data_IF_829269509193
#
_entry.id   IF_829269509193
#
_cell.length_a   1.000
_cell.length_b   1.000
_cell.length_c   1.000
_cell.angle_alpha   90.00
_cell.angle_beta   90.00
_cell.angle_gamma   90.00
#
_symmetry.space_group_name_H-M   'P 1'
#
loop_
_entity.id
_entity.type
_entity.pdbx_description
1 polymer ?
#
# COMPACT_ATOMS: atom_id res chain seq x y z
N UNK A 1 -3.76 -5.82 16.52
CA UNK A 1 -3.70 -4.50 16.04
C UNK A 1 -3.65 -4.95 14.81
N UNK A 2 -4.51 -3.92 13.79
CA UNK A 2 -5.29 -4.21 12.60
C UNK A 2 -3.56 -3.64 11.47
N UNK A 3 -3.52 -3.94 10.60
CA UNK A 3 -2.53 -4.07 9.99
C UNK A 3 -3.12 -3.00 8.71
N UNK A 4 -4.04 -2.83 8.51
CA UNK A 4 -4.78 -1.81 7.33
C UNK A 4 -5.86 -0.72 8.17
N UNK A 5 -5.93 0.26 7.14
CA UNK A 5 -6.84 1.12 7.98
C UNK A 5 -7.66 1.30 6.31
N UNK A 6 -8.96 2.32 7.24
CA UNK A 6 -9.87 2.92 6.31
C UNK A 6 -9.60 3.97 5.93
N UNK A 7 -9.32 4.65 4.69
CA UNK A 7 -9.36 6.10 4.20
C UNK A 7 -10.08 6.58 3.62
N UNK A 8 -10.85 7.59 4.04
CA UNK A 8 -11.59 8.57 3.14
C UNK A 8 -11.62 9.72 2.92
N UNK A 9 -12.14 10.04 1.51
CA UNK A 9 -11.72 11.59 1.15
C UNK A 9 -11.98 12.69 2.17
N UNK A 10 -12.03 14.00 1.43
CA UNK A 10 -12.39 15.15 2.13
C UNK A 10 -13.56 14.80 2.87
N UNK A 11 -14.39 14.54 1.90
CA UNK A 11 -15.66 14.34 2.44
C UNK A 11 -16.24 13.64 2.99
N UNK A 12 -15.45 12.63 3.74
CA UNK A 12 -16.04 11.18 4.38
C UNK A 12 -15.96 9.88 3.62
N UNK A 13 -16.06 10.04 2.13
CA UNK A 13 -16.37 8.78 1.43
C UNK A 13 -15.26 7.61 1.39
N UNK A 14 -15.38 6.75 1.16
CA UNK A 14 -14.60 5.40 1.10
C UNK A 14 -13.63 5.79 0.05
N UNK A 15 -12.34 6.22 0.23
CA UNK A 15 -11.54 6.11 -1.21
C UNK A 15 -10.49 4.78 -0.91
N UNK A 16 -10.07 4.43 -0.30
CA UNK A 16 -9.37 3.10 0.02
C UNK A 16 -9.05 2.70 1.27
N UNK A 17 -8.44 1.60 0.90
CA UNK A 17 -7.21 1.11 2.32
C UNK A 17 -5.92 1.49 2.40
N UNK A 18 -5.40 1.61 3.57
CA UNK A 18 -3.66 1.99 3.34
C UNK A 18 -3.24 0.61 4.42
N UNK A 19 -1.72 0.56 3.87
CA UNK A 19 -1.14 -0.05 4.81
C UNK A 19 0.25 0.59 4.86
N UNK A 20 1.50 0.27 5.88
CA UNK A 20 2.41 0.58 5.98
C UNK A 20 3.44 -0.34 5.41
N UNK A 21 4.26 0.16 4.28
CA UNK A 21 5.05 -0.45 3.14
C UNK A 21 6.62 -0.85 4.47
N UNK A 22 6.95 -1.67 4.87
CA UNK A 22 8.46 -2.01 5.64
C UNK A 22 8.97 -1.99 4.47
N UNK A 23 9.16 -2.14 3.14
CA UNK A 23 10.75 -1.83 2.61
C UNK A 23 10.63 -0.17 1.91
N UNK A 24 9.88 0.87 1.77
CA UNK A 24 9.66 2.18 1.72
C UNK A 24 9.80 2.87 3.12
N UNK A 25 10.53 3.22 3.07
CA UNK A 25 11.23 3.60 4.91
C UNK A 25 11.55 5.02 4.62
N UNK A 26 10.88 6.32 5.53
CA UNK A 26 11.49 7.87 5.21
C UNK A 26 13.00 7.75 6.29
N UNK A 27 13.87 8.45 5.88
CA UNK A 27 14.78 9.08 6.25
C UNK A 27 15.05 8.84 7.98
N UNK A 28 14.22 8.83 8.74
CA UNK A 28 14.52 8.26 9.82
C UNK A 28 13.60 6.85 10.11
N UNK A 29 13.42 5.89 8.96
CA UNK A 29 13.51 4.78 8.82
C UNK A 29 11.90 4.04 9.50
N UNK A 30 10.98 4.97 9.53
CA UNK A 30 9.62 4.73 9.44
C UNK A 30 9.06 4.38 8.32
N UNK A 31 8.09 3.56 8.60
CA UNK A 31 7.42 3.18 6.58
C UNK A 31 6.56 4.38 6.34
N UNK A 32 6.88 4.13 5.16
CA UNK A 32 5.74 4.75 4.33
C UNK A 32 4.28 4.63 4.25
N UNK A 33 2.86 4.86 4.41
CA UNK A 33 1.96 4.14 4.28
C UNK A 33 1.81 4.33 2.12
N UNK A 34 1.10 3.45 1.96
CA UNK A 34 0.72 2.64 0.54
C UNK A 34 -0.69 2.81 0.57
N UNK A 35 -1.85 3.54 -0.35
CA UNK A 35 -2.95 3.45 -0.18
C UNK A 35 -3.53 2.75 -1.72
N UNK A 36 -4.55 1.85 -1.68
CA UNK A 36 -4.94 1.16 -2.58
C UNK A 36 -6.21 1.36 -2.73
N UNK A 37 -6.67 1.31 -4.15
CA UNK A 37 -8.69 1.70 -3.92
C UNK A 37 -8.54 0.21 -4.26
N UNK A 38 -9.80 -0.52 -3.63
CA UNK A 38 -10.40 -1.59 -3.21
C UNK A 38 -11.51 -1.80 -3.97
N UNK A 39 -12.04 -3.07 -4.50
CA UNK A 39 -13.05 -3.63 -5.02
C UNK A 39 -14.09 -4.22 -3.66
N UNK A 40 -13.71 -4.04 -2.73
CA UNK A 40 -14.64 -4.21 -1.48
C UNK A 40 -15.51 -2.72 -0.91
N UNK A 41 -16.07 -3.01 -0.50
CA UNK A 41 -16.88 -1.48 0.64
C UNK A 41 -16.65 -1.98 1.70
N UNK A 42 -16.51 -1.39 2.95
CA UNK A 42 -16.90 -1.49 3.89
C UNK A 42 -18.31 -1.10 4.72
N UNK A 43 -17.96 -2.34 5.94
CA UNK A 43 -20.22 -2.23 5.99
C UNK A 43 -20.67 -1.40 6.26
N UNK A 44 -21.88 -0.74 5.68
CA UNK A 44 -22.49 0.14 5.44
C UNK A 44 -22.53 1.13 4.40
N UNK A 45 -21.66 0.86 3.89
CA UNK A 45 -20.81 1.59 2.86
C UNK A 45 -22.01 1.19 1.30
N UNK A 46 -22.54 1.94 0.87
CA UNK A 46 -22.91 1.38 -0.56
C UNK A 46 -21.98 2.47 -1.57
N UNK A 47 -21.28 3.10 -1.89
CA UNK A 47 -20.61 3.51 -2.84
C UNK A 47 -19.30 4.06 -2.52
N UNK A 48 -17.83 3.42 -3.49
CA UNK A 48 -16.80 4.43 -3.13
C UNK A 48 -16.72 6.23 -3.28
N UNK A 49 -15.48 6.58 -3.20
CA UNK A 49 -15.40 7.72 -3.07
C UNK A 49 -15.03 8.38 -5.07
N UNK A 50 -16.12 9.53 -5.82
CA UNK A 50 -15.94 9.34 -7.08
C UNK A 50 -14.38 9.56 -7.32
N UNK A 51 -13.42 9.97 -6.35
CA UNK A 51 -11.96 10.09 -6.78
C UNK A 51 -11.29 8.92 -6.87
N UNK A 52 -12.00 7.98 -6.67
CA UNK A 52 -11.42 6.01 -6.85
C UNK A 52 -11.77 5.40 -8.30
N UNK A 53 -13.05 6.20 -8.23
CA UNK A 53 -13.91 5.60 -9.68
C UNK A 53 -12.49 5.82 -10.92
N UNK A 54 -12.93 4.73 -11.74
CA UNK A 54 -11.63 4.25 -12.65
C UNK A 54 -10.42 4.00 -12.37
N UNK A 55 -9.56 4.20 -11.10
CA UNK A 55 -8.41 3.80 -11.29
C UNK A 55 -8.45 2.33 -10.63
N UNK A 56 -6.80 1.57 -10.94
CA UNK A 56 -6.85 0.02 -10.74
C UNK A 56 -7.40 0.07 -9.56
N UNK A 57 -7.87 -0.85 -9.21
CA UNK A 57 -8.66 -1.49 -7.75
C UNK A 57 -7.93 -2.51 -7.52
N UNK A 58 -8.19 -3.24 -6.31
CA UNK A 58 -7.18 -4.26 -5.78
C UNK A 58 -8.81 -5.30 -5.23
N UNK A 59 -8.46 -6.73 -5.13
CA UNK A 59 -9.37 -7.50 -4.44
C UNK A 59 -8.56 -7.44 -2.62
N UNK A 60 -9.61 -7.63 -2.08
CA UNK A 60 -9.35 -7.52 -0.49
C UNK A 60 -10.31 -8.10 0.21
N UNK A 61 -9.66 -8.91 1.13
CA UNK A 61 -10.51 -9.82 1.65
C UNK A 61 -11.15 -9.63 2.92
N UNK A 62 -10.94 -8.35 3.37
CA UNK A 62 -12.21 -7.67 3.92
C UNK A 62 -11.14 -8.08 5.73
N UNK A 63 -10.28 -8.48 5.90
CA UNK A 63 -9.83 -8.45 7.27
C UNK A 63 -8.09 -7.85 7.26
N UNK A 64 -8.82 -7.14 8.26
CA UNK A 64 -7.75 -5.72 9.14
C UNK A 64 -6.75 -6.01 9.62
N UNK A 65 -6.85 -7.60 9.93
CA UNK A 65 -5.51 -8.45 10.93
C UNK A 65 -4.74 -9.08 10.16
N UNK A 66 -5.12 -9.71 8.98
CA UNK A 66 -4.77 -10.47 8.17
C UNK A 66 -4.89 -10.11 6.26
N UNK A 67 -5.44 -8.66 6.15
CA UNK A 67 -5.06 -8.82 5.03
C UNK A 67 -4.36 -9.47 3.97
N UNK A 68 -5.23 -9.36 2.63
CA UNK A 68 -4.75 -10.10 1.31
C UNK A 68 -5.09 -9.30 0.37
N UNK A 69 -4.76 -8.83 -0.30
CA UNK A 69 -4.41 -7.78 -1.99
C UNK A 69 -4.10 -8.77 -2.63
N UNK A 70 -5.07 -8.52 -4.21
CA UNK A 70 -4.72 -9.47 -5.18
C UNK A 70 -4.70 -8.22 -6.17
N UNK A 71 -4.44 -8.37 -7.58
CA UNK A 71 -3.00 -8.82 -7.79
C UNK A 71 -1.84 -8.46 -6.79
N UNK A 72 -0.41 -8.47 -7.47
CA UNK A 72 0.59 -7.81 -6.53
C UNK A 72 0.41 -6.26 -6.94
N UNK A 73 1.13 -5.93 -5.42
CA UNK A 73 1.02 -4.38 -5.74
C UNK A 73 2.69 -3.91 -6.26
N UNK A 74 2.39 -3.14 -7.12
CA UNK A 74 3.98 -2.47 -7.98
C UNK A 74 3.66 -1.13 -7.85
N UNK A 75 4.83 -0.47 -6.81
CA UNK A 75 4.69 0.93 -6.99
C UNK A 75 6.49 1.52 -6.74
N UNK A 76 6.32 2.81 -7.69
CA UNK A 76 7.83 2.85 -8.00
C UNK A 76 7.89 4.81 -8.00
N UNK A 77 9.04 5.45 -8.13
CA UNK A 77 9.05 6.64 -8.48
C UNK A 77 10.92 6.92 -8.51
N UNK A 78 11.26 7.79 -9.10
CA UNK A 78 12.52 8.41 -9.60
C UNK A 78 13.01 8.08 -10.93
N UNK A 79 14.35 7.68 -11.03
CA UNK A 79 14.77 7.01 -11.84
C UNK A 79 14.46 7.76 -13.08
N UNK A 80 14.90 9.08 -12.91
CA UNK A 80 15.16 10.41 -13.64
C UNK A 80 15.94 11.47 -13.50
N UNK A 81 16.67 12.23 -14.05
CA UNK A 81 17.40 13.10 -13.48
C UNK A 81 16.55 14.50 -13.56
N UNK A 82 17.18 15.02 -12.73
CA UNK A 82 16.57 16.68 -11.66
C UNK A 82 17.55 17.78 -12.03
N UNK A 83 17.43 18.75 -13.06
CA UNK A 83 18.79 19.62 -12.82
C UNK A 83 19.88 18.79 -12.90
N UNK A 84 20.85 18.74 -11.99
CA UNK A 84 22.18 18.22 -12.04
C UNK A 84 22.34 16.78 -11.01
N UNK A 85 21.04 16.55 -10.51
CA UNK A 85 20.83 15.38 -9.78
C UNK A 85 20.51 14.40 -10.50
N UNK A 86 20.74 12.91 -10.05
CA UNK A 86 20.05 11.76 -10.39
C UNK A 86 19.18 11.65 -9.17
N UNK A 87 18.06 11.03 -9.77
CA UNK A 87 17.19 10.02 -8.90
C UNK A 87 16.58 8.97 -9.28
N UNK A 88 18.15 8.45 -8.18
CA UNK A 88 17.46 6.62 -8.22
C UNK A 88 15.93 6.12 -8.37
N UNK A 89 16.34 5.53 -9.44
CA UNK A 89 14.91 4.37 -9.02
C UNK A 89 14.43 4.03 -8.11
N UNK A 90 13.27 4.13 -7.50
CA UNK A 90 13.15 3.78 -6.17
C UNK A 90 11.99 2.49 -6.51
N UNK A 91 11.55 1.00 -6.47
CA UNK A 91 10.71 -0.01 -7.02
C UNK A 91 9.81 -0.72 -5.40
N UNK A 92 9.06 -0.85 -5.78
CA UNK A 92 8.58 -1.70 -4.82
C UNK A 92 7.40 -2.44 -5.13
N UNK A 93 7.76 -3.60 -5.09
CA UNK A 93 6.63 -4.77 -6.20
C UNK A 93 6.47 -6.03 -4.85
N UNK A 94 5.66 -6.24 -4.41
CA UNK A 94 5.02 -6.84 -3.58
C UNK A 94 3.95 -8.20 -3.89
N UNK A 95 3.67 -9.09 -3.05
CA UNK A 95 2.37 -10.04 -2.79
C UNK A 95 2.44 -9.32 -1.62
N UNK A 96 0.81 -9.34 -1.17
CA UNK A 96 0.25 -8.88 -0.11
C UNK A 96 -0.81 -10.17 0.37
N UNK A 97 -0.81 -10.84 1.14
CA UNK A 97 -1.05 -12.35 1.77
C UNK A 97 -1.31 -12.50 3.26
N UNK A 98 -2.43 -12.58 3.90
CA UNK A 98 -2.53 -13.44 5.28
C UNK A 98 -1.92 -12.31 6.28
N UNK A 99 -1.92 -10.87 5.79
CA UNK A 99 -1.08 -10.23 6.55
C UNK A 99 0.64 -10.00 6.81
N UNK A 100 0.87 -10.91 5.92
CA UNK A 100 2.61 -10.64 5.56
C UNK A 100 2.93 -9.81 3.81
N UNK A 101 3.67 -9.39 4.34
CA UNK A 101 4.16 -9.03 2.99
C UNK A 101 5.16 -9.68 2.32
N UNK A 102 5.25 -10.29 0.75
CA UNK A 102 6.63 -10.94 -0.09
C UNK A 102 7.11 -9.93 -0.96
N UNK A 103 8.27 -9.30 -0.87
CA UNK A 103 8.69 -8.61 -1.78
C UNK A 103 9.33 -9.46 -2.82
N UNK A 104 9.08 -8.98 -4.24
CA UNK A 104 9.49 -9.87 -5.09
C UNK A 104 11.54 -9.12 -5.15
N UNK A 105 11.92 -9.79 -6.63
CA UNK A 105 13.31 -9.83 -6.92
C UNK A 105 13.61 -8.42 -7.44
N UNK A 106 12.66 -7.77 -7.83
CA UNK A 106 12.41 -6.53 -8.62
C UNK A 106 13.02 -5.22 -7.87
N UNK A 107 12.72 -5.98 -6.49
CA UNK A 107 12.30 -4.47 -5.36
C UNK A 107 13.89 -3.81 -5.55
N UNK A 108 13.93 -2.36 -4.85
CA UNK A 108 15.09 -1.71 -4.77
C UNK A 108 15.85 -1.63 -3.59
N UNK A 109 15.03 -1.97 -2.90
CA UNK A 109 15.16 -1.82 -1.31
C UNK A 109 15.46 -3.02 -0.71
N UNK A 110 16.38 -3.15 0.20
CA UNK A 110 16.67 -3.78 1.25
C UNK A 110 15.84 -5.03 1.39
N UNK A 111 15.05 -5.31 1.61
CA UNK A 111 13.72 -6.08 1.97
C UNK A 111 13.28 -6.96 0.44
N UNK A 112 14.18 -7.07 -0.93
CA UNK A 112 14.00 -7.42 -1.58
C UNK A 112 13.72 -9.27 -1.57
N UNK A 113 13.48 -9.81 -2.18
CA UNK A 113 13.01 -11.50 -1.87
C UNK A 113 12.70 -11.97 -0.55
N UNK A 114 12.53 -11.17 0.13
CA UNK A 114 11.94 -11.04 1.70
C UNK A 114 10.51 -11.24 1.89
N UNK A 115 9.93 -12.05 2.67
CA UNK A 115 8.62 -11.99 3.53
C UNK A 115 8.75 -11.59 4.35
N UNK A 116 7.81 -10.74 5.40
CA UNK A 116 8.13 -10.39 6.15
C UNK A 116 6.81 -9.97 7.11
N UNK A 117 6.30 -9.68 8.04
CA UNK A 117 4.73 -9.19 8.68
C UNK A 117 4.75 -7.81 7.93
N UNK A 118 3.08 -7.05 7.70
CA UNK A 118 2.74 -6.19 8.05
C UNK A 118 3.34 -5.31 9.42
N UNK A 119 3.86 -4.18 8.90
CA UNK A 119 3.67 -3.53 10.31
C UNK A 119 2.18 -2.83 10.59
N UNK A 120 1.88 -2.94 11.96
CA UNK A 120 0.25 -3.09 12.31
C UNK A 120 0.50 -1.19 12.64
N UNK A 121 -0.83 -0.73 11.90
CA UNK A 121 -1.47 0.39 11.92
C UNK A 121 -1.84 1.09 13.37
N UNK A 122 -1.47 2.26 13.13
CA UNK A 122 -2.03 3.53 14.32
C UNK A 122 -3.55 3.68 14.14
N UNK A 123 -4.44 3.83 15.30
CA UNK A 123 -6.11 4.78 14.84
C UNK A 123 -5.91 5.91 15.25
N UNK A 124 -5.11 6.66 14.39
CA UNK A 124 -5.22 8.01 14.55
C UNK A 124 -6.03 9.14 13.61
#
# INVERSE_FOLDING_TARGET
MPKVKIVNDSEGRFYGVKFNCPGCTYSDGSPMPCVLHVSWLPPGVTEESPHAAGKPHWDFNGDFERPTFTPSVNSWWGGFRSGDHDVPLHRCHSFITDGRIQFLGDCTHALANQTVDLPEVTEE
#
